data_IF_166323560343
#
_entry.id   IF_166323560343
#
_cell.length_a   1.000
_cell.length_b   1.000
_cell.length_c   1.000
_cell.angle_alpha   90.00
_cell.angle_beta   90.00
_cell.angle_gamma   90.00
#
_symmetry.space_group_name_H-M   'P 1'
#
loop_
_entity.id
_entity.type
_entity.pdbx_description
1 polymer ?
#
# COMPACT_ATOMS: atom_id res chain seq x y z
N UNK A 1 44.71 -21.93 -0.88
CA UNK A 1 43.10 -22.41 -0.83
C UNK A 1 42.07 -20.92 -0.84
N UNK A 2 41.33 -20.29 -1.97
CA UNK A 2 40.76 -19.45 -2.43
C UNK A 2 39.28 -19.41 -1.52
N UNK A 3 39.23 -18.36 -0.25
CA UNK A 3 37.46 -18.85 0.03
C UNK A 3 36.57 -18.06 -1.27
N UNK A 4 36.26 -19.01 -1.73
CA UNK A 4 35.09 -18.80 -2.23
C UNK A 4 34.14 -18.17 -1.17
N UNK A 5 33.50 -16.58 -0.77
CA UNK A 5 32.48 -16.09 -1.07
C UNK A 5 31.03 -16.42 -1.34
N UNK A 6 30.40 -17.79 -0.86
CA UNK A 6 28.99 -17.47 -1.06
C UNK A 6 28.42 -16.58 -0.46
N UNK A 7 28.36 -15.28 -1.52
CA UNK A 7 27.37 -14.51 -1.21
C UNK A 7 25.50 -15.29 -1.23
N UNK A 8 25.14 -14.89 0.25
CA UNK A 8 24.22 -15.00 0.44
C UNK A 8 23.29 -14.86 -0.73
N UNK A 9 21.94 -15.21 -1.34
CA UNK A 9 20.83 -14.70 -1.88
C UNK A 9 20.69 -13.31 -0.86
N UNK A 10 20.64 -12.10 -1.74
CA UNK A 10 19.95 -10.97 -1.66
C UNK A 10 18.32 -11.09 -0.58
N UNK A 11 18.07 -11.69 -1.32
CA UNK A 11 16.61 -11.98 -0.27
C UNK A 11 16.29 -13.06 0.52
N UNK A 12 17.63 -13.56 1.25
CA UNK A 12 17.67 -13.90 2.34
C UNK A 12 18.53 -12.83 3.22
N UNK A 13 18.78 -12.07 2.94
CA UNK A 13 19.47 -11.27 3.83
C UNK A 13 18.48 -9.74 5.06
N UNK A 14 18.53 -10.08 6.33
CA UNK A 14 17.89 -9.56 7.02
C UNK A 14 17.28 -7.96 6.71
N UNK A 15 18.43 -7.60 6.09
CA UNK A 15 18.40 -5.83 5.60
C UNK A 15 16.77 -5.40 4.47
N UNK A 16 17.16 -6.58 3.45
CA UNK A 16 16.60 -6.66 2.30
C UNK A 16 14.97 -6.23 2.36
N UNK A 17 14.41 -5.06 1.80
CA UNK A 17 12.84 -4.52 2.01
C UNK A 17 12.50 -3.95 3.46
N UNK A 18 13.53 -3.71 4.04
CA UNK A 18 13.20 -2.95 5.38
C UNK A 18 13.02 -1.46 5.48
N UNK A 19 13.24 -1.08 4.29
CA UNK A 19 13.64 0.74 4.59
C UNK A 19 11.78 0.99 4.69
N UNK A 20 11.45 1.65 4.88
CA UNK A 20 10.07 2.25 5.01
C UNK A 20 9.80 4.23 4.84
N UNK A 21 8.77 4.24 3.96
CA UNK A 21 8.64 5.83 3.92
C UNK A 21 7.42 6.36 4.66
N UNK A 22 7.13 7.14 5.35
CA UNK A 22 6.23 7.33 6.77
C UNK A 22 5.15 8.31 5.70
N UNK A 23 5.53 8.52 4.70
CA UNK A 23 4.29 9.39 3.85
C UNK A 23 3.28 8.51 3.37
N UNK A 24 2.46 8.98 4.25
CA UNK A 24 0.75 7.85 2.98
C UNK A 24 0.51 9.04 2.02
N UNK A 25 0.29 8.24 0.90
CA UNK A 25 -0.28 8.59 -0.46
C UNK A 25 -1.64 9.04 -0.56
N UNK A 26 -2.08 10.55 -0.75
CA UNK A 26 -3.42 10.25 -0.95
C UNK A 26 -4.08 10.06 -2.30
N UNK A 27 -5.08 9.20 -2.55
CA UNK A 27 -5.19 8.49 -3.64
C UNK A 27 -7.15 9.01 -3.86
N UNK A 28 -7.04 9.57 -5.41
CA UNK A 28 -8.55 9.73 -5.44
C UNK A 28 -8.83 7.78 -6.22
N UNK A 29 -9.88 7.61 -5.78
CA UNK A 29 -10.60 6.40 -6.21
C UNK A 29 -12.29 7.05 -6.74
N UNK A 30 -11.88 6.80 -8.52
CA UNK A 30 -13.15 6.75 -8.87
C UNK A 30 -13.51 5.72 -9.82
N UNK A 31 -14.65 5.15 -10.46
CA UNK A 31 -15.42 4.22 -11.31
C UNK A 31 -15.62 5.04 -12.43
N UNK A 32 -14.59 4.21 -13.76
CA UNK A 32 -15.36 5.59 -15.08
C UNK A 32 -16.67 4.79 -15.71
N UNK A 33 -17.94 4.98 -15.02
CA UNK A 33 -19.00 4.01 -15.56
C UNK A 33 -19.79 5.35 -15.74
N UNK A 34 -21.08 5.27 -16.65
CA UNK A 34 -21.92 5.84 -17.30
C UNK A 34 -22.98 6.19 -15.91
N UNK A 35 -23.38 5.34 -14.58
CA UNK A 35 -23.55 6.01 -13.27
C UNK A 35 -22.66 7.06 -12.55
N UNK A 36 -21.44 7.13 -13.24
CA UNK A 36 -20.64 8.09 -12.33
C UNK A 36 -20.49 9.51 -13.71
N UNK A 37 -21.20 9.40 -14.67
CA UNK A 37 -21.14 10.37 -15.71
C UNK A 37 -19.73 10.40 -16.50
N UNK A 38 -19.49 8.80 -16.82
CA UNK A 38 -17.95 8.97 -17.35
C UNK A 38 -18.50 8.36 -18.40
N UNK A 39 -18.52 6.97 -18.10
CA UNK A 39 -18.94 5.84 -19.33
C UNK A 39 -18.34 6.06 -20.41
N UNK A 40 -17.30 6.43 -20.53
CA UNK A 40 -16.22 6.37 -21.93
C UNK A 40 -14.86 6.17 -21.92
N UNK A 41 -14.53 5.78 -22.85
CA UNK A 41 -12.61 5.25 -22.74
C UNK A 41 -11.88 7.30 -22.42
N UNK A 42 -11.10 6.91 -21.14
CA UNK A 42 -10.65 8.06 -21.14
C UNK A 42 -9.40 8.25 -21.62
N UNK A 43 -9.09 9.34 -22.36
CA UNK A 43 -7.35 9.57 -22.87
C UNK A 43 -6.36 9.65 -21.94
N UNK A 44 -5.42 9.15 -22.28
CA UNK A 44 -4.06 9.69 -22.03
C UNK A 44 -4.30 11.27 -21.69
N UNK A 45 -3.74 11.95 -20.43
CA UNK A 45 -4.35 13.46 -20.32
C UNK A 45 -4.28 13.53 -18.56
N UNK A 46 -4.03 14.80 -18.69
CA UNK A 46 -4.27 15.32 -16.95
C UNK A 46 -5.45 15.90 -16.35
N UNK A 47 -5.80 15.52 -15.01
CA UNK A 47 -6.37 15.33 -14.22
C UNK A 47 -6.54 16.44 -13.42
N UNK A 48 -7.32 16.97 -12.96
CA UNK A 48 -6.93 18.15 -11.72
C UNK A 48 -8.87 18.07 -11.00
N UNK A 49 -8.89 17.99 -10.08
CA UNK A 49 -9.18 17.55 -8.65
C UNK A 49 -9.45 18.91 -8.23
N UNK A 50 -10.64 19.29 -7.96
CA UNK A 50 -11.44 20.53 -7.47
C UNK A 50 -12.17 20.33 -6.22
N UNK A 51 -12.35 20.68 -5.15
CA UNK A 51 -13.38 20.69 -4.08
C UNK A 51 -13.83 21.63 -3.73
N UNK A 52 -15.29 21.29 -3.23
CA UNK A 52 -16.16 22.57 -2.96
C UNK A 52 -15.72 23.17 -1.86
N UNK A 53 -15.49 24.43 -1.74
CA UNK A 53 -15.90 24.78 -0.16
C UNK A 53 -17.09 25.09 0.13
N UNK A 54 -17.22 25.67 1.64
CA UNK A 54 -18.54 25.85 2.44
C UNK A 54 -19.56 26.97 1.60
N UNK A 55 -18.69 28.26 0.84
CA UNK A 55 -19.32 28.77 -0.66
C UNK A 55 -19.48 28.40 -1.32
N UNK A 56 -19.57 27.31 -1.98
CA UNK A 56 -19.96 26.88 -2.94
C UNK A 56 -18.70 27.43 -4.08
N UNK A 57 -17.37 28.22 -4.08
CA UNK A 57 -16.08 27.89 -4.88
C UNK A 57 -15.80 26.99 -4.73
N UNK A 58 -15.05 26.36 -6.20
CA UNK A 58 -14.28 25.28 -6.73
C UNK A 58 -12.86 26.14 -5.91
N UNK A 59 -12.30 25.02 -5.33
CA UNK A 59 -10.89 25.14 -4.89
C UNK A 59 -9.83 24.19 -5.46
N UNK A 60 -8.92 24.06 -5.92
CA UNK A 60 -7.89 23.26 -6.78
C UNK A 60 -7.45 22.71 -5.53
N UNK A 61 -7.25 21.49 -5.65
CA UNK A 61 -6.67 20.61 -4.46
C UNK A 61 -5.66 19.66 -4.98
N UNK A 62 -5.44 19.33 -6.47
CA UNK A 62 -4.38 18.58 -6.69
C UNK A 62 -4.46 18.27 -8.80
N UNK A 63 -3.42 17.91 -8.85
CA UNK A 63 -3.37 17.78 -10.16
C UNK A 63 -2.40 15.86 -10.53
N UNK A 64 -2.93 15.77 -11.71
CA UNK A 64 -1.68 14.42 -12.02
C UNK A 64 -2.26 13.81 -13.41
N UNK A 65 -1.63 13.41 -14.20
CA UNK A 65 -1.85 12.33 -15.54
C UNK A 65 -1.98 11.29 -14.89
N UNK A 66 -2.83 10.82 -16.12
CA UNK A 66 -3.74 9.15 -16.59
C UNK A 66 -2.90 8.89 -17.66
N UNK A 67 -3.08 7.36 -17.98
CA UNK A 67 -3.02 6.34 -19.12
C UNK A 67 -4.42 6.39 -19.72
N UNK A 68 -4.48 5.85 -20.56
CA UNK A 68 -5.72 5.81 -21.46
C UNK A 68 -6.39 4.98 -20.35
N UNK A 69 -7.51 5.05 -19.93
CA UNK A 69 -8.64 4.25 -19.10
C UNK A 69 -9.81 3.98 -19.90
N UNK A 70 -10.08 2.33 -20.00
CA UNK A 70 -11.26 1.85 -20.82
C UNK A 70 -12.36 2.34 -20.00
N UNK A 71 -13.65 2.08 -20.71
CA UNK A 71 -15.31 1.96 -20.15
C UNK A 71 -14.97 1.40 -18.75
N UNK A 72 -16.13 1.48 -17.61
CA UNK A 72 -16.00 0.60 -16.46
C UNK A 72 -14.74 0.09 -15.83
N UNK A 73 -13.78 0.33 -15.77
CA UNK A 73 -12.73 0.23 -15.01
C UNK A 73 -12.42 1.52 -13.83
N UNK A 74 -11.62 0.92 -12.50
CA UNK A 74 -11.30 1.50 -11.69
C UNK A 74 -10.38 2.05 -11.65
N UNK A 75 -10.51 3.88 -11.62
CA UNK A 75 -9.00 4.68 -11.62
C UNK A 75 -8.80 4.88 -10.44
N UNK A 76 -7.18 4.27 -9.93
CA UNK A 76 -6.95 5.57 -8.39
C UNK A 76 -5.97 6.44 -9.28
N UNK A 77 -6.32 8.13 -8.60
CA UNK A 77 -5.43 9.16 -9.00
C UNK A 77 -4.40 9.42 -7.83
N UNK A 78 -3.23 9.74 -7.78
CA UNK A 78 -2.31 10.39 -6.72
C UNK A 78 -2.51 11.46 -6.61
N UNK A 79 -2.82 12.07 -5.36
CA UNK A 79 -3.14 13.74 -5.67
C UNK A 79 -2.32 14.48 -4.38
N UNK A 80 -1.26 13.79 -3.70
CA UNK A 80 -0.47 14.51 -2.66
C UNK A 80 -0.08 13.28 -1.62
N UNK A 81 0.80 13.77 -0.95
CA UNK A 81 0.79 13.01 0.71
C UNK A 81 0.04 13.83 1.62
N UNK A 82 -0.43 12.82 2.44
CA UNK A 82 -1.33 13.58 3.82
C UNK A 82 -0.18 14.02 4.82
N UNK A 83 -0.67 14.94 4.97
CA UNK A 83 0.09 15.74 6.11
C UNK A 83 -0.01 15.10 7.70
N UNK A 84 -1.41 14.85 7.82
CA UNK A 84 -1.83 14.61 9.26
C UNK A 84 -2.10 13.14 9.25
N UNK A 85 -1.55 12.15 8.40
CA UNK A 85 -1.74 11.08 8.17
C UNK A 85 -0.79 9.80 8.14
N UNK A 86 -0.01 9.48 9.26
CA UNK A 86 1.69 8.52 9.18
C UNK A 86 1.02 7.11 9.38
N UNK A 87 2.06 6.68 8.62
CA UNK A 87 2.39 4.86 8.69
C UNK A 87 3.73 4.49 8.67
N UNK A 88 3.61 4.11 9.80
CA UNK A 88 5.08 3.32 10.22
C UNK A 88 5.57 1.95 9.93
N UNK A 89 6.37 1.24 8.82
CA UNK A 89 6.64 -0.36 8.82
C UNK A 89 7.61 -1.01 9.80
N UNK A 90 7.11 -1.78 10.72
CA UNK A 90 8.34 -2.07 11.24
C UNK A 90 8.42 -3.76 11.37
N UNK A 91 9.59 -4.25 11.54
CA UNK A 91 10.15 -6.27 11.23
C UNK A 91 9.91 -6.14 12.35
N UNK A 92 8.84 -7.09 13.11
CA UNK A 92 9.03 -7.96 14.59
C UNK A 92 10.02 -8.84 14.67
N UNK A 93 9.61 -9.59 13.50
CA UNK A 93 9.80 -11.09 13.21
C UNK A 93 10.76 -11.51 12.37
N UNK A 94 11.86 -12.69 12.10
CA UNK A 94 12.44 -12.78 10.76
C UNK A 94 12.72 -14.28 11.08
N UNK A 95 12.51 -15.22 10.69
CA UNK A 95 13.39 -16.82 10.69
C UNK A 95 13.42 -17.12 9.69
N UNK A 96 14.49 -18.16 9.53
CA UNK A 96 14.95 -18.07 7.80
C UNK A 96 15.80 -19.87 8.09
N UNK A 97 15.25 -20.66 7.65
CA UNK A 97 15.63 -22.17 7.14
C UNK A 97 15.83 -22.30 5.87
N UNK A 98 17.52 -21.73 5.80
CA UNK A 98 17.85 -22.24 4.07
C UNK A 98 18.05 -23.09 3.46
N UNK A 99 17.93 -24.53 4.63
CA UNK A 99 17.79 -25.92 3.97
C UNK A 99 16.67 -26.36 4.02
N UNK A 100 15.76 -26.08 4.70
CA UNK A 100 14.33 -26.34 4.34
C UNK A 100 13.63 -25.36 3.16
N UNK A 101 14.14 -24.53 2.68
CA UNK A 101 13.90 -23.66 2.07
C UNK A 101 12.62 -22.86 2.15
N UNK A 102 12.65 -22.66 3.32
CA UNK A 102 11.68 -21.58 3.69
C UNK A 102 11.71 -20.32 4.62
N UNK A 103 10.98 -18.93 4.94
CA UNK A 103 11.29 -18.16 5.26
C UNK A 103 9.75 -17.49 6.35
N UNK A 104 9.68 -16.92 7.48
CA UNK A 104 9.22 -16.42 8.27
C UNK A 104 9.24 -15.06 7.94
N UNK A 105 8.46 -13.92 8.21
CA UNK A 105 8.55 -12.68 8.07
C UNK A 105 6.96 -12.23 9.09
N UNK A 106 7.45 -11.42 10.32
CA UNK A 106 6.37 -10.55 11.04
C UNK A 106 6.85 -9.00 10.79
N UNK A 107 5.94 -8.19 10.84
CA UNK A 107 5.59 -6.85 10.56
C UNK A 107 4.40 -6.37 11.03
N UNK A 108 4.62 -5.44 12.03
CA UNK A 108 3.41 -4.49 12.66
C UNK A 108 3.81 -3.11 11.94
N UNK A 109 2.53 -2.70 11.53
CA UNK A 109 2.32 -1.20 10.59
C UNK A 109 1.32 -0.42 11.68
N UNK A 110 2.25 1.13 11.78
CA UNK A 110 1.40 1.78 12.88
C UNK A 110 1.06 2.58 11.82
N UNK A 111 -0.67 2.87 11.63
CA UNK A 111 -1.24 3.89 11.30
C UNK A 111 -1.95 5.24 12.37
N UNK A 112 -1.36 6.21 12.03
CA UNK A 112 -1.64 7.41 12.91
C UNK A 112 -2.53 8.11 11.93
N UNK A 113 -3.69 8.68 12.69
CA UNK A 113 -4.73 9.50 12.19
C UNK A 113 -4.36 10.93 13.17
N UNK A 114 -3.90 12.26 12.74
CA UNK A 114 -4.12 13.19 13.39
C UNK A 114 -5.11 14.30 12.76
N UNK A 115 -6.07 13.89 12.16
CA UNK A 115 -7.04 14.68 11.86
C UNK A 115 -8.35 14.67 12.82
N UNK A 116 -9.28 15.26 12.65
CA UNK A 116 -10.51 15.76 13.07
C UNK A 116 -11.56 14.98 13.00
N UNK A 117 -11.30 13.72 11.95
CA UNK A 117 -11.97 13.03 11.03
C UNK A 117 -11.91 11.54 10.86
N UNK A 118 -12.58 10.49 10.81
CA UNK A 118 -11.96 9.10 10.33
C UNK A 118 -11.03 8.86 9.01
N UNK A 119 -10.27 8.57 8.96
CA UNK A 119 -9.82 8.08 7.56
C UNK A 119 -10.00 6.38 7.07
N UNK A 120 -10.07 6.42 6.15
CA UNK A 120 -9.35 4.94 5.49
C UNK A 120 -8.62 5.05 4.94
N UNK A 121 -7.46 3.88 5.20
CA UNK A 121 -6.12 3.98 4.55
C UNK A 121 -5.94 2.42 4.14
N UNK A 122 -5.24 2.46 3.45
CA UNK A 122 -4.91 1.04 2.61
C UNK A 122 -3.67 0.83 2.70
N UNK A 123 -2.93 0.01 3.65
CA UNK A 123 -1.81 -0.45 3.58
C UNK A 123 -1.63 -1.51 2.44
N UNK A 124 -0.71 -1.38 1.64
CA UNK A 124 -0.40 -2.06 1.14
C UNK A 124 1.02 -2.50 0.86
N UNK A 125 1.29 -4.11 0.72
CA UNK A 125 2.59 -4.76 1.52
C UNK A 125 2.51 -5.56 0.09
N UNK A 126 3.97 -5.19 -0.18
CA UNK A 126 4.30 -6.04 -1.77
C UNK A 126 5.37 -7.19 -1.51
N UNK A 127 5.05 -8.45 -1.35
CA UNK A 127 5.70 -9.76 -1.15
C UNK A 127 7.43 -9.44 -1.77
N UNK A 128 8.28 -8.57 -1.62
CA UNK A 128 9.33 -8.94 -2.27
C UNK A 128 10.31 -10.13 -2.40
N UNK A 129 10.41 -11.03 -1.22
CA UNK A 129 11.19 -11.75 -1.04
C UNK A 129 11.51 -13.05 -1.79
N UNK A 130 9.75 -13.91 -2.32
CA UNK A 130 9.94 -15.05 -3.25
C UNK A 130 8.45 -14.55 -3.90
N UNK A 131 8.27 -15.45 -4.90
CA UNK A 131 6.48 -15.00 -5.92
C UNK A 131 5.65 -16.08 -4.70
N UNK A 132 6.14 -17.46 -4.53
CA UNK A 132 5.55 -17.99 -3.37
C UNK A 132 5.31 -17.40 -1.83
N UNK A 133 4.42 -17.51 -1.73
CA UNK A 133 4.32 -16.35 -0.32
C UNK A 133 2.67 -16.99 0.27
N UNK A 134 2.53 -17.29 1.58
CA UNK A 134 1.02 -17.03 2.27
C UNK A 134 1.60 -16.02 3.42
N UNK A 135 0.06 -15.08 3.58
CA UNK A 135 -0.01 -14.56 4.95
C UNK A 135 -0.46 -15.96 5.86
N UNK A 136 0.53 -16.20 6.99
CA UNK A 136 0.23 -17.30 7.85
C UNK A 136 -0.72 -16.68 9.15
N UNK A 137 -0.75 -15.34 9.42
CA UNK A 137 -1.12 -14.50 10.65
C UNK A 137 -1.42 -13.12 10.16
N UNK A 138 -2.65 -12.72 10.82
CA UNK A 138 -2.76 -11.21 10.30
C UNK A 138 -3.87 -10.78 11.47
N UNK A 139 -3.95 -9.75 11.85
CA UNK A 139 -4.75 -9.15 12.78
C UNK A 139 -6.02 -8.71 11.97
N UNK A 140 -6.14 -8.67 11.14
CA UNK A 140 -7.24 -8.38 10.13
C UNK A 140 -7.61 -9.31 9.28
N UNK A 141 -8.14 -8.74 8.13
CA UNK A 141 -9.35 -9.52 6.94
C UNK A 141 -7.71 -8.94 5.91
N UNK A 142 -7.55 -8.96 5.13
CA UNK A 142 -6.41 -8.89 3.79
C UNK A 142 -7.18 -9.03 2.64
N UNK A 143 -7.09 -8.61 1.63
CA UNK A 143 -6.80 -8.89 0.38
C UNK A 143 -5.59 -9.23 -0.32
N UNK A 144 -5.69 -10.36 -1.25
CA UNK A 144 -4.77 -10.56 -2.23
C UNK A 144 -4.67 -9.47 -3.56
N UNK A 145 -4.61 -8.62 -3.96
CA UNK A 145 -5.02 -7.73 -5.11
C UNK A 145 -4.08 -8.60 -6.33
N UNK A 146 -3.25 -9.19 -6.25
CA UNK A 146 -2.28 -9.53 -7.41
C UNK A 146 -1.19 -10.82 -7.16
N UNK A 147 -0.35 -11.00 -7.61
CA UNK A 147 0.62 -12.17 -7.22
C UNK A 147 1.38 -12.08 -6.38
N UNK A 148 1.64 -10.73 -5.77
CA UNK A 148 3.29 -10.40 -4.92
C UNK A 148 2.28 -9.20 -3.78
N UNK A 149 0.96 -8.64 -3.96
CA UNK A 149 0.65 -7.32 -3.49
C UNK A 149 -0.47 -7.84 -2.55
N UNK A 150 -0.55 -7.68 -1.04
CA UNK A 150 -1.50 -7.76 -0.19
C UNK A 150 -2.15 -6.55 0.04
N UNK A 151 -3.12 -5.75 0.20
CA UNK A 151 -3.77 -4.76 0.60
C UNK A 151 -4.76 -4.94 2.08
N UNK A 152 -4.29 -4.64 2.80
CA UNK A 152 -5.12 -4.36 4.32
C UNK A 152 -6.30 -3.21 4.52
N UNK A 153 -7.00 -3.21 4.70
CA UNK A 153 -7.90 -1.87 4.87
C UNK A 153 -7.96 -1.64 6.08
N UNK A 154 -7.96 -0.41 6.91
CA UNK A 154 -7.78 0.42 7.94
C UNK A 154 -8.68 1.14 8.07
N UNK A 155 -9.28 1.32 9.21
CA UNK A 155 -10.16 2.43 9.88
C UNK A 155 -9.86 3.06 10.42
N UNK A 156 -9.07 4.41 10.38
CA UNK A 156 -8.46 4.94 11.62
C UNK A 156 -9.29 5.88 12.45
N UNK A 157 -9.94 5.61 13.85
CA UNK A 157 -10.99 7.42 14.17
C UNK A 157 -10.09 8.78 14.55
N UNK A 158 -10.51 9.60 14.50
CA UNK A 158 -9.95 10.59 14.39
C UNK A 158 -9.15 11.15 15.90
N UNK A 159 -7.87 11.55 15.41
CA UNK A 159 -6.79 11.58 16.32
C UNK A 159 -6.38 10.19 16.92
N UNK A 160 -6.44 8.85 16.50
CA UNK A 160 -6.21 7.35 16.94
C UNK A 160 -4.88 6.95 16.02
N UNK A 161 -4.77 5.91 16.97
CA UNK A 161 -3.79 4.70 16.14
C UNK A 161 -4.58 3.46 16.09
N UNK A 162 -4.21 2.70 14.35
CA UNK A 162 -4.60 1.83 14.52
C UNK A 162 -3.13 0.85 14.13
N UNK A 163 -2.98 -0.31 15.05
CA UNK A 163 -1.72 -1.52 14.25
C UNK A 163 -2.44 -2.17 13.31
N UNK A 164 -2.15 -2.16 12.36
CA UNK A 164 -2.25 -3.99 11.74
C UNK A 164 -0.67 -4.93 11.43
N UNK A 165 -0.97 -6.13 11.79
CA UNK A 165 -0.13 -7.08 12.35
C UNK A 165 -0.28 -8.14 11.30
N UNK A 166 0.87 -8.89 10.76
CA UNK A 166 0.78 -10.20 9.90
C UNK A 166 2.23 -10.87 10.00
N UNK A 167 2.03 -12.02 9.83
CA UNK A 167 2.87 -12.57 9.58
C UNK A 167 2.79 -13.68 7.90
N UNK A 168 4.06 -13.46 7.09
CA UNK A 168 4.09 -14.32 5.86
C UNK A 168 5.21 -14.95 5.89
N UNK A 169 4.69 -15.98 5.42
CA UNK A 169 5.28 -17.27 4.62
C UNK A 169 6.08 -17.62 3.92
N UNK A 170 7.21 -17.73 3.31
CA UNK A 170 7.90 -17.70 1.90
C UNK A 170 8.43 -19.31 1.91
N UNK A 171 8.33 -19.79 0.31
CA UNK A 171 8.96 -21.28 0.57
C UNK A 171 9.52 -21.06 -1.19
N UNK A 172 10.77 -22.00 -1.56
CA UNK A 172 10.88 -21.81 -2.72
C UNK A 172 12.09 -22.92 -3.05
#
# INVERSE_FOLDING_TARGET
>A
MSNYYFSEPIQQEPGYGTQTNKKVWVMQEFKNSEANHLGIPLPKGRLRFYRRDTDGHLEFVGENSIDHTPKDETMRVYTGNAFDVVGERKRTNFHLDSRAHWMDESFEIHVRNHKKEAVQVRVVEHMYRWSTWKVSEASGEYRKSDGQTAEFPVTVAPNAEQVVTYTVHYSW
#
